data_IF_068997916438
#
_entry.id   IF_068997916438
#
_cell.length_a   1.000
_cell.length_b   1.000
_cell.length_c   1.000
_cell.angle_alpha   90.00
_cell.angle_beta   90.00
_cell.angle_gamma   90.00
#
_symmetry.space_group_name_H-M   'P 1'
#
loop_
_entity.id
_entity.type
_entity.pdbx_description
1 polymer ?
#
# COMPACT_ATOMS: atom_id res chain seq x y z
N UNK A 1 -3.71 14.13 26.66
CA UNK A 1 -1.89 14.30 26.79
C UNK A 1 -0.36 14.09 27.36
N UNK A 2 -0.92 12.98 28.01
CA UNK A 2 0.36 12.79 29.45
C UNK A 2 0.48 10.92 29.67
N UNK A 3 0.18 9.92 28.58
CA UNK A 3 -0.37 8.73 28.79
C UNK A 3 1.07 7.80 28.79
N UNK A 4 1.66 8.11 27.45
CA UNK A 4 2.60 7.31 26.70
C UNK A 4 3.68 7.09 27.30
N UNK A 5 4.76 7.61 28.14
CA UNK A 5 5.61 7.70 28.66
C UNK A 5 6.08 6.78 29.76
N UNK A 6 5.36 5.93 29.92
CA UNK A 6 5.70 4.98 31.02
C UNK A 6 5.99 3.82 30.55
N UNK A 7 5.89 3.01 29.16
CA UNK A 7 6.07 2.10 29.10
C UNK A 7 7.69 1.61 28.68
N UNK A 8 8.32 2.46 28.16
CA UNK A 8 9.47 2.44 27.45
C UNK A 8 10.57 2.23 28.73
N UNK A 9 10.29 2.71 29.43
CA UNK A 9 11.36 2.90 30.80
C UNK A 9 11.15 1.37 31.76
N UNK A 10 10.05 1.09 32.14
CA UNK A 10 10.30 -0.63 31.95
C UNK A 10 11.52 -1.49 31.03
N UNK A 11 10.66 -0.96 29.95
CA UNK A 11 11.53 -2.17 29.02
C UNK A 11 13.03 -2.55 29.35
N UNK A 12 13.75 -0.83 29.21
CA UNK A 12 15.19 -0.63 29.25
C UNK A 12 15.62 -1.04 30.61
N UNK A 13 15.37 -0.38 31.86
CA UNK A 13 14.96 -1.69 32.98
C UNK A 13 15.32 -2.97 33.31
N UNK A 14 14.85 -4.01 31.89
CA UNK A 14 14.61 -5.09 31.95
C UNK A 14 15.88 -5.72 31.39
N UNK A 15 16.04 -5.05 29.89
CA UNK A 15 17.00 -5.61 29.50
C UNK A 15 18.92 -5.09 30.24
N UNK A 16 18.56 -4.23 30.99
CA UNK A 16 19.64 -4.18 31.79
C UNK A 16 20.00 -5.16 33.00
N UNK A 17 18.63 -5.24 33.52
CA UNK A 17 19.20 -6.40 34.14
C UNK A 17 19.38 -7.89 33.58
N UNK A 18 19.02 -8.09 32.23
CA UNK A 18 18.74 -9.25 31.41
C UNK A 18 20.60 -9.66 31.14
N UNK A 19 21.43 -8.22 30.44
CA UNK A 19 22.65 -8.04 30.28
C UNK A 19 23.40 -8.18 31.50
N UNK A 20 23.21 -7.75 32.87
CA UNK A 20 23.78 -8.12 33.96
C UNK A 20 23.61 -9.54 34.19
N UNK A 21 22.68 -10.17 34.42
CA UNK A 21 22.18 -11.97 34.53
C UNK A 21 23.35 -12.51 33.40
N UNK A 22 23.69 -12.21 32.55
CA UNK A 22 24.01 -12.83 31.21
C UNK A 22 25.71 -12.84 31.74
N UNK A 23 26.48 -11.81 31.85
CA UNK A 23 27.64 -11.11 32.63
C UNK A 23 28.41 -12.01 33.37
N UNK A 24 26.86 -11.99 34.52
CA UNK A 24 27.27 -12.47 35.89
C UNK A 24 27.71 -14.33 35.85
N UNK A 25 26.73 -15.23 34.82
CA UNK A 25 27.04 -16.24 34.56
C UNK A 25 28.15 -16.75 33.55
N UNK A 26 28.64 -15.47 32.57
CA UNK A 26 30.06 -15.80 31.86
C UNK A 26 31.03 -15.86 32.75
N UNK A 27 31.08 -14.84 33.88
CA UNK A 27 32.46 -15.03 35.11
C UNK A 27 32.61 -16.08 35.94
N UNK A 28 31.40 -16.99 36.16
CA UNK A 28 31.20 -17.72 37.12
C UNK A 28 31.94 -19.29 35.82
N UNK A 29 31.20 -19.19 34.77
CA UNK A 29 31.58 -20.34 33.96
C UNK A 29 33.32 -20.45 33.83
N UNK A 30 33.73 -19.16 33.78
CA UNK A 30 35.51 -18.73 33.40
C UNK A 30 35.76 -19.52 34.77
N UNK A 31 35.24 -18.90 36.29
CA UNK A 31 36.27 -19.65 37.42
C UNK A 31 36.19 -20.94 37.25
N UNK A 32 35.22 -21.65 37.01
CA UNK A 32 34.44 -23.01 37.07
C UNK A 32 35.83 -23.33 36.01
N UNK A 33 35.87 -23.40 34.86
CA UNK A 33 36.79 -24.14 33.96
C UNK A 33 38.53 -23.75 34.50
N UNK A 34 38.77 -22.82 35.34
CA UNK A 34 40.15 -22.22 35.87
C UNK A 34 40.33 -23.07 36.92
N UNK A 35 39.27 -23.67 37.63
CA UNK A 35 39.71 -24.87 38.77
C UNK A 35 39.72 -26.14 38.13
N UNK A 36 38.74 -26.28 36.91
CA UNK A 36 38.68 -27.88 36.70
C UNK A 36 40.32 -28.02 35.74
N UNK A 37 40.76 -26.99 35.12
CA UNK A 37 42.27 -27.01 34.95
C UNK A 37 43.07 -27.20 35.88
N UNK A 38 43.37 -26.32 36.30
CA UNK A 38 44.35 -26.47 37.72
C UNK A 38 44.60 -28.04 38.39
N UNK A 39 43.49 -28.66 38.69
CA UNK A 39 43.30 -29.81 39.31
C UNK A 39 43.89 -31.07 37.76
N UNK A 40 43.84 -31.02 36.81
CA UNK A 40 44.33 -31.83 35.75
C UNK A 40 45.74 -31.84 35.72
N UNK A 41 45.96 -30.44 36.15
CA UNK A 41 47.56 -30.17 36.32
C UNK A 41 48.36 -30.43 36.83
N UNK A 42 47.97 -30.81 38.22
CA UNK A 42 47.62 -31.35 39.72
C UNK A 42 47.65 -33.10 39.99
N UNK A 43 46.88 -33.43 38.85
CA UNK A 43 46.57 -35.07 38.81
C UNK A 43 47.86 -35.68 37.75
N UNK A 44 48.52 -34.55 36.66
CA UNK A 44 49.29 -35.37 35.65
C UNK A 44 50.50 -35.02 36.57
N UNK A 45 50.99 -34.41 37.41
CA UNK A 45 52.03 -34.12 38.18
C UNK A 45 52.60 -35.36 39.06
N UNK A 46 51.55 -35.66 39.96
CA UNK A 46 51.22 -36.83 41.11
C UNK A 46 51.65 -38.36 40.19
N UNK A 47 51.35 -38.64 38.92
CA UNK A 47 51.11 -39.88 38.27
C UNK A 47 52.33 -40.53 37.51
N UNK A 48 53.18 -38.94 36.81
CA UNK A 48 54.54 -38.61 36.65
C UNK A 48 55.60 -38.91 37.69
N UNK A 49 55.12 -38.67 39.12
CA UNK A 49 56.22 -38.47 40.07
C UNK A 49 56.33 -40.47 40.56
N UNK A 50 55.26 -40.97 40.82
CA UNK A 50 54.91 -42.33 41.11
C UNK A 50 55.94 -43.28 40.33
N UNK A 51 55.70 -42.90 38.83
CA UNK A 51 56.63 -43.74 37.83
C UNK A 51 57.93 -43.48 37.76
N UNK A 52 58.42 -42.68 38.29
CA UNK A 52 59.93 -42.28 38.43
C UNK A 52 60.72 -42.90 39.31
N UNK A 53 59.72 -43.01 40.73
CA UNK A 53 60.28 -43.99 42.23
C UNK A 53 60.26 -45.00 41.68
N UNK A 54 59.36 -45.96 41.18
CA UNK A 54 59.52 -47.40 41.04
C UNK A 54 60.44 -47.93 40.19
N UNK A 55 60.77 -47.19 38.83
CA UNK A 55 62.16 -47.22 38.24
C UNK A 55 63.64 -47.38 38.95
N UNK A 56 63.20 -45.88 39.66
CA UNK A 56 64.98 -45.96 39.98
C UNK A 56 65.40 -46.90 41.72
N UNK A 57 64.82 -47.68 41.73
CA UNK A 57 64.57 -48.95 43.16
C UNK A 57 64.73 -49.77 42.39
N UNK A 58 64.63 -50.29 40.75
CA UNK A 58 64.85 -51.32 40.13
C UNK A 58 66.35 -51.74 39.29
N UNK A 59 66.42 -50.06 39.12
CA UNK A 59 68.18 -50.08 38.56
C UNK A 59 69.04 -49.98 39.72
N UNK A 60 68.82 -49.79 40.74
CA UNK A 60 70.06 -49.99 42.30
C UNK A 60 70.07 -51.29 42.61
N UNK A 61 68.98 -51.86 42.60
CA UNK A 61 69.05 -53.72 42.39
C UNK A 61 70.17 -54.46 41.89
N UNK A 62 69.77 -54.16 40.38
CA UNK A 62 70.37 -54.48 39.26
C UNK A 62 71.97 -54.22 39.43
N UNK A 63 72.34 -52.88 39.53
CA UNK A 63 73.80 -53.04 39.71
C UNK A 63 74.75 -53.07 41.17
N UNK A 64 74.20 -53.71 42.07
CA UNK A 64 74.21 -54.54 43.25
C UNK A 64 74.86 -55.50 43.00
N UNK A 65 74.76 -56.40 42.19
CA UNK A 65 74.89 -57.55 41.84
C UNK A 65 76.68 -57.62 41.19
N UNK A 66 77.40 -56.98 40.98
CA UNK A 66 78.71 -56.82 40.66
C UNK A 66 79.98 -57.60 41.25
N UNK A 67 79.82 -57.82 42.51
CA UNK A 67 81.47 -57.77 43.21
C UNK A 67 80.52 -58.59 44.55
N UNK A 68 80.38 -59.88 44.47
CA UNK A 68 80.39 -60.08 46.41
C UNK A 68 80.53 -61.74 46.28
N UNK A 69 81.30 -62.43 46.61
CA UNK A 69 82.19 -63.43 46.47
C UNK A 69 80.80 -64.66 47.28
N UNK A 70 80.94 -65.75 46.21
CA UNK A 70 79.01 -66.84 46.64
C UNK A 70 79.08 -66.78 47.94
N UNK A 71 77.93 -66.01 49.27
CA UNK A 71 77.39 -66.63 50.25
C UNK A 71 76.77 -68.06 49.38
N UNK A 72 76.18 -68.70 50.81
CA UNK A 72 75.48 -69.96 50.17
C UNK A 72 74.21 -69.16 49.48
N UNK A 73 73.78 -69.91 48.44
CA UNK A 73 72.80 -69.36 47.43
C UNK A 73 71.47 -70.18 48.66
N UNK A 74 70.42 -68.68 49.19
CA UNK A 74 69.31 -69.03 49.67
C UNK A 74 68.83 -70.02 49.47
N UNK A 75 68.14 -70.92 49.94
CA UNK A 75 67.07 -72.10 49.30
C UNK A 75 65.38 -71.24 49.56
N UNK A 76 65.74 -71.01 48.25
CA UNK A 76 64.04 -70.15 47.80
C UNK A 76 62.90 -71.48 48.21
N UNK A 77 62.49 -71.00 49.46
CA UNK A 77 61.08 -72.13 50.22
C UNK A 77 60.15 -72.09 49.00
N UNK A 78 59.88 -73.83 48.85
CA UNK A 78 58.61 -73.67 47.77
C UNK A 78 57.59 -72.52 48.41
N UNK A 79 57.03 -72.04 49.31
CA UNK A 79 55.90 -70.89 49.67
C UNK A 79 56.24 -69.74 48.98
N UNK A 80 57.81 -69.19 49.02
CA UNK A 80 58.41 -67.92 48.38
C UNK A 80 57.40 -68.18 46.87
N UNK A 81 57.78 -68.53 46.43
CA UNK A 81 57.75 -69.27 44.61
C UNK A 81 55.40 -69.00 44.71
N UNK A 82 55.37 -70.20 45.45
CA UNK A 82 53.65 -70.39 45.66
C UNK A 82 53.46 -68.78 45.59
N UNK A 83 53.66 -67.93 46.70
CA UNK A 83 53.22 -66.35 47.37
C UNK A 83 53.63 -65.50 45.73
N UNK A 84 54.85 -65.96 45.21
CA UNK A 84 55.29 -65.19 44.34
C UNK A 84 53.95 -65.10 42.97
N UNK A 85 53.49 -66.73 42.91
CA UNK A 85 52.49 -67.11 42.38
C UNK A 85 51.28 -65.91 42.33
N UNK A 86 51.11 -66.28 43.27
CA UNK A 86 49.79 -65.51 43.91
C UNK A 86 49.52 -64.11 43.82
N UNK A 87 50.79 -63.28 44.10
CA UNK A 87 50.90 -62.07 44.15
C UNK A 87 50.60 -61.59 42.17
N UNK A 88 51.31 -62.26 41.49
CA UNK A 88 51.17 -62.59 40.27
C UNK A 88 49.76 -62.31 39.40
N UNK A 89 49.06 -63.40 40.15
CA UNK A 89 47.62 -63.65 39.90
C UNK A 89 46.69 -62.14 39.89
N UNK A 90 47.11 -61.63 41.53
CA UNK A 90 46.24 -60.76 41.68
C UNK A 90 46.65 -59.24 41.52
N UNK A 91 48.04 -59.40 40.91
CA UNK A 91 48.35 -58.08 39.55
C UNK A 91 48.11 -58.01 38.52
N UNK A 92 47.77 -59.53 37.56
CA UNK A 92 46.86 -59.86 36.39
C UNK A 92 45.43 -59.35 36.54
N UNK A 93 44.79 -59.77 37.91
CA UNK A 93 43.53 -59.11 37.95
C UNK A 93 43.39 -57.96 37.98
N UNK A 94 44.18 -57.02 38.69
CA UNK A 94 44.22 -55.81 39.02
C UNK A 94 44.32 -55.09 37.79
N UNK A 95 45.67 -55.40 36.62
CA UNK A 95 45.57 -55.32 35.61
C UNK A 95 44.30 -55.30 34.56
N UNK A 96 43.86 -55.97 34.29
CA UNK A 96 42.39 -56.32 33.68
C UNK A 96 41.37 -55.47 34.45
N UNK A 97 41.20 -54.98 35.41
CA UNK A 97 40.26 -53.89 35.79
C UNK A 97 40.73 -52.60 35.13
N UNK A 98 41.90 -52.23 36.04
CA UNK A 98 42.21 -50.98 35.11
C UNK A 98 42.42 -50.72 33.60
N UNK A 99 42.67 -52.02 32.58
CA UNK A 99 42.05 -51.87 31.30
C UNK A 99 40.40 -51.72 30.76
N UNK A 100 39.77 -52.36 31.79
CA UNK A 100 38.51 -51.99 31.66
C UNK A 100 37.71 -51.06 32.15
N UNK A 101 38.20 -50.05 33.49
CA UNK A 101 38.20 -48.89 33.71
C UNK A 101 38.63 -47.81 32.83
N UNK A 102 39.96 -48.01 32.15
CA UNK A 102 40.17 -47.61 31.16
C UNK A 102 39.83 -47.17 29.72
N UNK A 103 38.74 -48.08 29.67
CA UNK A 103 38.00 -48.26 28.25
C UNK A 103 37.02 -47.88 28.37
N UNK A 104 36.15 -47.96 29.89
CA UNK A 104 35.00 -47.53 30.07
C UNK A 104 35.11 -45.29 30.26
N UNK A 105 36.09 -45.08 30.75
CA UNK A 105 36.05 -43.45 30.49
C UNK A 105 36.59 -43.35 29.26
N UNK A 106 37.11 -44.05 27.96
CA UNK A 106 37.34 -43.37 26.29
C UNK A 106 35.75 -43.47 26.22
N UNK A 107 35.54 -44.65 26.54
CA UNK A 107 34.08 -44.43 26.06
C UNK A 107 33.13 -43.30 26.63
N UNK A 108 33.06 -42.90 28.15
CA UNK A 108 32.53 -41.68 28.45
C UNK A 108 32.96 -40.48 27.51
N UNK A 109 34.58 -40.17 27.43
CA UNK A 109 34.78 -39.32 26.59
C UNK A 109 34.27 -38.96 25.39
N UNK A 110 33.78 -40.23 24.44
CA UNK A 110 34.05 -40.32 23.17
C UNK A 110 32.38 -39.93 23.05
N UNK A 111 31.15 -40.00 24.25
CA UNK A 111 30.13 -39.92 24.37
C UNK A 111 30.27 -38.27 24.98
N UNK A 112 30.77 -37.04 25.31
CA UNK A 112 30.87 -36.32 26.04
C UNK A 112 31.32 -35.40 24.36
N UNK A 113 32.45 -35.95 23.72
CA UNK A 113 32.95 -35.27 22.75
C UNK A 113 31.64 -35.03 21.26
N UNK A 114 30.92 -36.40 21.18
CA UNK A 114 29.63 -35.65 20.32
C UNK A 114 28.49 -35.66 20.64
N UNK A 115 28.36 -35.39 22.08
CA UNK A 115 27.35 -34.07 23.28
C UNK A 115 27.88 -32.68 22.87
N UNK A 116 28.92 -32.38 22.86
CA UNK A 116 29.84 -31.57 22.77
C UNK A 116 29.57 -30.89 21.25
N UNK A 117 29.59 -31.72 20.34
CA UNK A 117 29.49 -31.45 18.64
C UNK A 117 27.97 -31.12 18.86
N UNK A 118 27.16 -31.95 18.87
CA UNK A 118 25.54 -31.54 18.95
C UNK A 118 25.05 -30.11 20.03
N UNK A 119 25.56 -29.39 20.80
CA UNK A 119 25.54 -28.57 21.45
C UNK A 119 26.26 -27.04 20.71
N UNK A 120 27.58 -27.66 20.07
CA UNK A 120 27.73 -26.42 19.16
C UNK A 120 26.83 -26.32 17.93
N UNK A 121 26.49 -26.93 17.24
CA UNK A 121 25.67 -26.93 16.09
C UNK A 121 23.69 -26.43 16.80
N UNK A 122 23.51 -26.73 17.96
CA UNK A 122 22.35 -26.25 18.28
C UNK A 122 22.97 -24.63 18.32
N UNK A 123 24.15 -24.25 19.04
CA UNK A 123 23.95 -22.77 19.47
C UNK A 123 24.01 -21.99 17.69
N UNK A 124 24.54 -22.58 16.85
CA UNK A 124 24.73 -22.15 15.64
C UNK A 124 23.14 -21.94 15.08
N UNK A 125 22.39 -22.86 15.28
CA UNK A 125 21.55 -22.85 14.81
C UNK A 125 20.52 -21.55 15.54
N UNK A 126 20.93 -21.60 16.99
CA UNK A 126 20.24 -20.26 17.78
C UNK A 126 20.56 -18.84 17.51
N UNK A 127 21.82 -18.48 16.70
CA UNK A 127 22.31 -17.52 16.14
C UNK A 127 21.83 -17.53 14.87
N UNK A 128 21.40 -18.22 14.47
CA UNK A 128 20.82 -17.46 12.64
C UNK A 128 19.57 -17.10 13.04
N UNK A 129 18.68 -17.95 14.07
CA UNK A 129 17.45 -17.79 14.17
C UNK A 129 17.46 -16.55 15.03
N UNK A 130 18.33 -15.93 15.67
CA UNK A 130 18.19 -14.72 16.62
C UNK A 130 18.99 -13.58 15.42
N UNK A 131 19.69 -13.82 14.59
CA UNK A 131 19.79 -12.62 13.21
C UNK A 131 18.41 -12.50 12.20
N UNK A 132 18.14 -13.65 12.35
CA UNK A 132 16.74 -14.03 11.34
C UNK A 132 15.53 -12.71 12.10
N UNK A 133 15.52 -13.17 13.29
CA UNK A 133 14.28 -12.50 13.88
C UNK A 133 14.98 -10.90 14.42
N UNK A 134 16.12 -10.47 14.40
CA UNK A 134 16.30 -8.97 14.56
C UNK A 134 16.53 -8.22 13.27
N UNK A 135 16.82 -9.05 12.08
CA UNK A 135 15.92 -8.48 10.64
C UNK A 135 14.35 -8.37 10.34
N UNK A 136 13.47 -9.65 11.16
CA UNK A 136 12.14 -8.80 10.76
C UNK A 136 11.92 -7.82 11.71
N UNK A 137 12.75 -7.51 12.98
CA UNK A 137 12.17 -6.65 13.57
C UNK A 137 12.80 -5.22 12.95
N UNK A 138 13.94 -5.07 12.29
CA UNK A 138 14.05 -3.67 11.63
C UNK A 138 13.10 -4.21 10.49
N UNK A 139 12.73 -4.63 10.13
CA UNK A 139 11.62 -4.67 8.69
C UNK A 139 10.55 -4.15 9.36
N UNK A 140 9.71 -4.52 10.64
CA UNK A 140 8.49 -4.07 11.15
C UNK A 140 8.25 -2.88 11.65
N UNK A 141 9.84 -1.80 12.26
CA UNK A 141 10.22 -1.11 12.57
C UNK A 141 10.04 0.09 11.33
N UNK A 142 10.88 -0.49 10.40
CA UNK A 142 10.72 0.08 8.86
C UNK A 142 8.98 0.57 8.30
N UNK A 143 8.49 -0.75 8.41
CA UNK A 143 7.08 -0.52 8.27
C UNK A 143 6.36 0.47 8.73
N UNK A 144 6.40 0.26 10.22
CA UNK A 144 5.88 1.32 11.24
C UNK A 144 6.33 2.59 11.03
N UNK A 145 7.45 2.77 10.55
CA UNK A 145 7.42 4.46 10.08
C UNK A 145 6.82 4.47 8.80
N UNK A 146 6.64 4.38 7.90
CA UNK A 146 6.38 4.15 6.81
C UNK A 146 4.50 4.27 7.01
N UNK A 147 4.25 3.74 8.10
CA UNK A 147 2.83 4.01 8.48
C UNK A 147 2.30 4.91 8.98
N UNK A 148 3.43 5.98 9.85
CA UNK A 148 3.03 7.31 10.46
C UNK A 148 3.44 7.97 9.63
N UNK A 149 4.11 7.90 8.51
CA UNK A 149 4.07 8.81 7.38
C UNK A 149 3.01 8.91 6.67
N UNK A 150 2.20 7.79 6.40
CA UNK A 150 1.08 7.62 5.51
C UNK A 150 -0.29 8.37 6.42
N UNK A 151 0.10 8.20 7.88
CA UNK A 151 -1.23 8.87 8.63
C UNK A 151 -0.93 10.51 8.73
N UNK A 152 0.16 10.97 8.60
CA UNK A 152 0.29 12.20 8.29
C UNK A 152 0.10 13.13 6.49
N UNK A 153 0.46 11.92 6.11
CA UNK A 153 -0.46 12.05 4.68
C UNK A 153 -1.90 12.84 4.08
N UNK A 154 -2.48 11.25 5.31
CA UNK A 154 -4.12 11.51 5.39
C UNK A 154 -4.84 12.69 6.01
N UNK A 155 -3.87 13.41 7.15
CA UNK A 155 -4.19 14.22 7.97
C UNK A 155 -3.32 15.27 7.10
N UNK A 156 -2.88 15.41 6.48
CA UNK A 156 -2.32 16.94 5.46
C UNK A 156 -3.80 16.71 4.71
N UNK A 157 -4.11 15.70 3.29
CA UNK A 157 -5.13 15.77 2.58
C UNK A 157 -6.44 16.18 3.36
N UNK A 158 -6.64 15.64 4.67
CA UNK A 158 -7.64 15.83 4.88
C UNK A 158 -7.96 17.33 5.49
N UNK A 159 -6.60 18.00 5.49
CA UNK A 159 -7.00 19.75 6.44
C UNK A 159 -7.17 20.44 4.69
N UNK A 160 -6.37 19.72 3.33
CA UNK A 160 -6.57 20.24 2.63
C UNK A 160 -8.13 20.74 1.96
N UNK A 161 -9.08 19.22 2.10
CA UNK A 161 -10.27 18.74 1.86
C UNK A 161 -10.84 20.21 2.48
N UNK A 162 -11.22 20.26 3.46
CA UNK A 162 -11.74 21.17 4.98
C UNK A 162 -11.33 22.43 4.11
N UNK A 163 -10.19 23.14 3.75
CA UNK A 163 -9.85 24.27 3.39
C UNK A 163 -10.44 24.68 1.74
N UNK A 164 -11.17 23.47 1.09
CA UNK A 164 -11.50 23.27 -0.10
C UNK A 164 -12.77 23.70 0.31
N UNK A 165 -13.45 23.03 1.08
CA UNK A 165 -15.10 23.17 1.55
C UNK A 165 -15.24 24.62 1.93
N UNK A 166 -14.73 25.55 2.52
CA UNK A 166 -14.61 26.66 2.85
C UNK A 166 -13.96 27.68 2.30
N UNK A 167 -13.51 26.87 0.88
CA UNK A 167 -13.54 28.24 -0.11
C UNK A 167 -14.87 28.36 -1.07
N UNK A 168 -15.30 27.09 -1.09
CA UNK A 168 -17.23 26.63 -1.95
C UNK A 168 -18.01 27.57 -1.18
N UNK A 169 -17.72 27.56 0.33
CA UNK A 169 -18.73 28.27 0.91
C UNK A 169 -18.57 29.41 0.79
N UNK A 170 -17.36 29.89 0.45
CA UNK A 170 -17.34 31.96 0.31
C UNK A 170 -17.47 31.96 -1.27
N UNK A 171 -17.24 31.25 -1.77
CA UNK A 171 -18.02 31.14 -3.46
C UNK A 171 -19.60 31.03 -3.70
N UNK A 172 -20.21 30.41 -2.88
CA UNK A 172 -21.73 30.62 -3.20
C UNK A 172 -22.16 31.47 -2.09
N UNK A 173 -21.61 32.01 -1.40
CA UNK A 173 -22.27 33.23 -0.53
C UNK A 173 -21.99 34.28 -1.44
N UNK A 174 -20.90 34.40 -2.30
CA UNK A 174 -20.28 35.53 -3.46
C UNK A 174 -21.70 35.39 -4.67
N UNK A 175 -21.89 34.44 -4.99
CA UNK A 175 -22.70 34.05 -6.15
C UNK A 175 -24.24 34.26 -5.62
N UNK A 176 -24.64 34.01 -4.15
CA UNK A 176 -25.86 34.83 -3.61
C UNK A 176 -25.79 36.57 -3.57
N UNK A 177 -24.72 36.80 -3.69
CA UNK A 177 -24.47 38.56 -3.61
C UNK A 177 -24.64 38.91 -4.80
N UNK A 178 -23.71 38.29 -5.88
CA UNK A 178 -24.23 38.62 -7.56
C UNK A 178 -25.27 38.35 -7.94
N UNK A 179 -26.48 37.57 -7.27
CA UNK A 179 -27.62 37.40 -7.64
C UNK A 179 -28.93 38.39 -7.28
N UNK A 180 -28.30 39.19 -6.65
CA UNK A 180 -29.39 39.96 -5.21
C UNK A 180 -28.29 41.64 -5.94
N UNK A 181 -27.46 41.40 -6.94
CA UNK A 181 -26.78 42.33 -7.46
C UNK A 181 -27.93 42.42 -8.95
N UNK A 182 -27.62 41.30 -9.47
CA UNK A 182 -28.52 41.30 -10.76
C UNK A 182 -30.24 41.58 -10.55
N UNK A 183 -30.51 41.14 -9.41
CA UNK A 183 -32.39 41.96 -9.29
C UNK A 183 -32.14 42.97 -9.31
N UNK A 184 -30.98 43.33 -8.40
CA UNK A 184 -31.33 45.15 -8.10
C UNK A 184 -31.22 46.07 -9.62
N UNK A 185 -30.15 45.67 -10.87
CA UNK A 185 -29.92 45.94 -11.62
C UNK A 185 -30.87 45.77 -12.44
N UNK A 186 -31.48 44.65 -12.80
CA UNK A 186 -32.83 44.29 -13.33
C UNK A 186 -33.76 45.25 -13.21
N UNK A 187 -34.44 45.37 -11.37
CA UNK A 187 -35.50 46.69 -10.90
C UNK A 187 -34.70 47.98 -11.39
N UNK A 188 -33.94 47.95 -11.38
CA UNK A 188 -33.39 49.93 -12.00
C UNK A 188 -33.52 49.79 -13.41
N UNK A 189 -33.26 48.82 -14.32
CA UNK A 189 -33.44 48.74 -15.44
C UNK A 189 -35.05 49.00 -16.06
N UNK A 190 -35.90 48.49 -15.37
CA UNK A 190 -37.51 48.56 -15.46
C UNK A 190 -37.69 49.62 -15.48
N UNK A 191 -37.32 50.30 -14.12
CA UNK A 191 -38.02 51.75 -13.92
C UNK A 191 -37.25 52.70 -14.91
N UNK A 192 -35.98 52.65 -15.06
CA UNK A 192 -35.71 53.40 -16.59
C UNK A 192 -36.42 53.04 -17.42
N UNK A 193 -36.74 51.71 -17.86
CA UNK A 193 -38.00 51.73 -19.54
C UNK A 193 -39.05 52.37 -19.32
N UNK A 194 -39.59 52.68 -18.06
CA UNK A 194 -41.09 52.98 -17.59
C UNK A 194 -40.90 54.61 -17.41
N UNK A 195 -39.80 55.38 -17.23
CA UNK A 195 -39.89 56.29 -17.37
C UNK A 195 -39.16 56.77 -18.88
N UNK A 196 -38.78 55.99 -19.82
CA UNK A 196 -38.57 56.17 -21.06
C UNK A 196 -40.00 56.01 -21.80
N UNK A 197 -40.93 55.52 -21.45
CA UNK A 197 -42.18 55.01 -21.93
C UNK A 197 -43.09 56.39 -21.26
N UNK A 198 -43.01 57.13 -20.40
CA UNK A 198 -43.36 58.40 -19.89
C UNK A 198 -42.96 59.35 -20.83
N UNK A 199 -41.65 59.57 -21.08
CA UNK A 199 -41.15 60.57 -21.86
C UNK A 199 -41.50 60.48 -23.12
N UNK A 200 -41.56 59.19 -24.09
CA UNK A 200 -42.42 59.03 -25.03
C UNK A 200 -43.73 59.62 -25.82
N UNK A 201 -44.52 58.69 -24.02
CA UNK A 201 -46.03 59.39 -24.18
C UNK A 201 -46.30 60.94 -24.48
N UNK A 202 -45.33 61.71 -23.46
CA UNK A 202 -45.30 63.54 -23.27
C UNK A 202 -44.97 63.73 -24.31
N UNK A 203 -43.97 63.28 -25.16
CA UNK A 203 -43.43 63.55 -26.51
C UNK A 203 -44.56 63.69 -27.92
N UNK A 204 -45.00 62.55 -27.71
CA UNK A 204 -46.54 62.48 -28.64
C UNK A 204 -47.70 63.19 -28.10
N UNK A 205 -48.15 63.59 -26.82
CA UNK A 205 -48.86 64.33 -27.01
C UNK A 205 -48.13 66.01 -26.92
N UNK A 206 -46.87 66.77 -26.42
CA UNK A 206 -46.47 67.45 -27.26
C UNK A 206 -46.48 67.78 -29.20
N UNK A 207 -46.46 66.61 -30.01
CA UNK A 207 -46.62 66.52 -31.11
C UNK A 207 -48.07 66.77 -31.12
N UNK A 208 -48.93 66.29 -30.95
CA UNK A 208 -50.58 66.29 -30.89
C UNK A 208 -50.77 67.46 -30.67
N UNK A 209 -50.22 68.52 -29.74
CA UNK A 209 -50.73 69.64 -29.99
C UNK A 209 -50.26 70.61 -30.35
N UNK A 210 -48.78 70.58 -31.21
CA UNK A 210 -47.98 70.93 -32.57
C UNK A 210 -49.24 71.15 -33.56
N UNK A 211 -49.44 69.56 -33.69
CA UNK A 211 -50.02 68.84 -34.97
C UNK A 211 -51.50 70.14 -35.25
N UNK A 212 -52.24 69.71 -33.95
CA UNK A 212 -53.36 70.66 -33.68
C UNK A 212 -52.92 72.13 -33.80
N UNK A 213 -52.04 72.78 -33.51
CA UNK A 213 -51.38 74.29 -33.86
C UNK A 213 -51.11 74.62 -35.21
N UNK A 214 -51.17 73.54 -36.08
CA UNK A 214 -50.69 74.01 -37.26
C UNK A 214 -52.02 73.76 -38.00
N UNK A 215 -52.51 72.87 -37.66
CA UNK A 215 -53.93 72.77 -38.56
C UNK A 215 -54.71 73.58 -38.11
N UNK A 216 -54.68 74.77 -37.50
CA UNK A 216 -55.75 76.01 -36.86
C UNK A 216 -54.65 77.27 -38.08
N UNK A 217 -53.56 76.86 -38.02
CA UNK A 217 -52.47 77.85 -39.02
C UNK A 217 -53.11 77.59 -40.55
N UNK A 218 -53.24 75.68 -40.83
CA UNK A 218 -53.58 75.40 -42.84
C UNK A 218 -55.01 76.27 -42.58
N UNK A 219 -55.86 75.96 -41.88
CA UNK A 219 -57.38 76.51 -41.81
C UNK A 219 -57.93 77.44 -42.29
N UNK A 220 -56.80 78.70 -41.94
CA UNK A 220 -56.58 79.68 -42.17
C UNK A 220 -56.17 80.22 -43.70
N UNK A 221 -55.62 79.41 -44.22
CA UNK A 221 -54.82 79.58 -45.32
C UNK A 221 -55.18 78.85 -46.40
N UNK A 222 -56.60 77.73 -46.35
CA UNK A 222 -56.93 77.38 -47.37
C UNK A 222 -58.50 78.24 -47.77
N UNK A 223 -58.49 79.05 -47.85
CA UNK A 223 -59.66 80.38 -48.61
C UNK A 223 -59.61 80.28 -49.80
N UNK A 224 -58.51 80.12 -50.62
CA UNK A 224 -58.19 80.24 -51.92
C UNK A 224 -57.84 79.25 -52.51
N UNK A 225 -57.92 78.43 -53.58
CA UNK A 225 -57.73 77.84 -54.84
C UNK A 225 -58.13 76.57 -54.55
N UNK A 226 -59.26 75.48 -54.86
CA UNK A 226 -59.81 75.53 -56.15
C UNK A 226 -58.72 74.18 -57.13
N UNK A 227 -59.43 73.45 -57.36
CA UNK A 227 -59.80 72.60 -58.53
C UNK A 227 -58.32 71.88 -58.95
N UNK A 228 -58.42 70.17 -58.68
CA UNK A 228 -58.14 69.46 -60.07
C UNK A 228 -57.62 68.65 -59.44
N UNK A 229 -58.27 67.19 -60.26
CA UNK A 229 -57.57 65.96 -61.28
C UNK A 229 -56.87 64.74 -60.41
N UNK A 230 -57.73 63.31 -60.13
CA UNK A 230 -58.06 62.49 -60.60
C UNK A 230 -56.72 62.13 -61.43
N UNK A 231 -56.80 59.74 -61.03
CA UNK A 231 -55.53 59.30 -61.11
C UNK A 231 -56.22 58.09 -59.67
N UNK A 232 -56.88 57.57 -60.03
CA UNK A 232 -56.67 56.13 -61.09
C UNK A 232 -55.97 54.69 -59.81
N UNK A 233 -56.94 54.18 -59.40
CA UNK A 233 -56.83 52.51 -59.36
C UNK A 233 -55.55 51.88 -59.43
N UNK A 234 -55.08 51.18 -58.01
CA UNK A 234 -54.53 49.58 -58.27
C UNK A 234 -55.40 48.75 -57.22
N UNK A 235 -56.12 47.66 -57.36
CA UNK A 235 -56.40 47.27 -56.44
C UNK A 235 -56.01 45.42 -57.08
N UNK A 236 -55.67 45.00 -56.72
CA UNK A 236 -54.96 43.39 -56.96
C UNK A 236 -54.95 42.67 -55.87
N UNK A 237 -54.40 41.08 -55.53
CA UNK A 237 -55.86 40.45 -55.58
C UNK A 237 -55.33 39.59 -55.09
N UNK A 238 -56.34 38.71 -53.83
CA UNK A 238 -55.98 37.81 -53.18
C UNK A 238 -55.97 36.85 -53.93
N UNK A 239 -55.12 35.60 -54.29
CA UNK A 239 -55.57 34.00 -54.88
C UNK A 239 -54.46 33.55 -53.32
N UNK A 240 -55.88 32.65 -52.99
CA UNK A 240 -56.04 31.24 -52.13
C UNK A 240 -55.83 30.29 -53.35
N UNK A 241 -54.80 29.46 -53.10
CA UNK A 241 -54.90 28.16 -52.44
C UNK A 241 -55.06 26.94 -53.69
N UNK A 242 -54.34 26.64 -53.80
CA UNK A 242 -54.14 25.11 -54.67
C UNK A 242 -53.06 23.71 -53.73
N UNK A 243 -53.64 23.63 -52.77
CA UNK A 243 -53.59 22.37 -52.02
C UNK A 243 -52.78 21.40 -53.48
N UNK A 244 -51.39 21.24 -53.29
CA UNK A 244 -51.06 20.32 -53.35
C UNK A 244 -50.28 18.97 -52.38
N UNK A 245 -51.19 18.53 -51.91
CA UNK A 245 -51.25 17.10 -51.13
C UNK A 245 -50.02 15.99 -50.86
N UNK A 246 -48.98 16.55 -50.62
CA UNK A 246 -47.38 16.03 -50.77
C UNK A 246 -47.55 14.65 -50.03
N UNK A 247 -47.81 13.05 -50.46
CA UNK A 247 -47.16 12.23 -49.65
C UNK A 247 -45.80 12.21 -48.93
N UNK A 248 -46.41 12.77 -47.23
CA UNK A 248 -44.88 12.69 -46.50
C UNK A 248 -44.55 10.94 -46.23
N UNK A 249 -43.75 10.83 -47.94
CA UNK A 249 -42.63 9.66 -47.13
C UNK A 249 -41.86 10.18 -46.11
N UNK A 250 -42.08 9.13 -44.46
CA UNK A 250 -41.91 9.02 -43.72
C UNK A 250 -39.71 8.67 -43.90
N UNK A 251 -39.42 9.12 -44.56
CA UNK A 251 -37.71 9.21 -44.71
C UNK A 251 -36.90 9.83 -44.67
N UNK A 252 -37.55 11.12 -44.32
CA UNK A 252 -36.61 12.12 -43.70
C UNK A 252 -36.74 13.03 -42.63
N UNK A 253 -37.41 12.06 -41.57
CA UNK A 253 -36.90 11.94 -39.93
C UNK A 253 -36.16 11.16 -38.86
N UNK A 254 -35.22 10.93 -39.69
CA UNK A 254 -33.80 10.66 -39.27
C UNK A 254 -32.74 11.96 -39.48
N UNK A 255 -33.10 12.34 -37.58
CA UNK A 255 -32.64 13.27 -37.04
C UNK A 255 -30.94 12.22 -36.97
N UNK A 256 -30.22 13.40 -37.42
CA UNK A 256 -29.06 12.81 -37.92
C UNK A 256 -28.14 12.97 -36.58
N UNK A 257 -27.19 11.71 -36.09
CA UNK A 257 -26.99 11.15 -34.79
C UNK A 257 -26.50 12.59 -34.17
N UNK A 258 -25.26 13.17 -35.01
CA UNK A 258 -24.85 14.17 -34.12
C UNK A 258 -26.06 15.14 -33.78
N UNK A 259 -26.52 15.56 -34.47
CA UNK A 259 -28.03 16.64 -34.08
C UNK A 259 -29.14 15.94 -32.84
N UNK A 260 -28.63 14.80 -32.29
CA UNK A 260 -29.49 14.19 -31.33
C UNK A 260 -28.68 14.77 -30.53
N UNK A 261 -27.47 13.99 -30.53
CA UNK A 261 -26.77 14.68 -29.52
C UNK A 261 -26.11 15.82 -29.07
N UNK A 262 -26.36 16.72 -30.30
CA UNK A 262 -26.52 18.22 -29.69
C UNK A 262 -27.77 18.35 -28.90
N UNK A 263 -29.62 17.96 -29.36
CA UNK A 263 -30.26 18.02 -28.60
C UNK A 263 -30.55 17.37 -26.85
N UNK A 264 -30.22 16.70 -27.39
CA UNK A 264 -29.77 15.75 -25.49
C UNK A 264 -28.57 16.10 -24.49
N UNK A 265 -28.06 17.44 -24.83
CA UNK A 265 -26.92 17.67 -24.29
C UNK A 265 -25.84 16.75 -24.20
N UNK A 266 -25.09 16.61 -25.11
CA UNK A 266 -23.93 15.23 -25.07
C UNK A 266 -23.39 16.61 -25.20
N UNK A 267 -22.52 16.06 -24.09
CA UNK A 267 -20.86 16.75 -23.99
C UNK A 267 -20.38 16.23 -24.99
N UNK A 268 -20.03 16.70 -26.11
CA UNK A 268 -18.93 16.83 -27.17
C UNK A 268 -17.47 17.24 -26.39
N UNK A 269 -17.18 16.30 -25.70
CA UNK A 269 -15.58 16.40 -25.02
C UNK A 269 -14.91 16.65 -26.01
N UNK A 270 -14.80 18.21 -26.51
CA UNK A 270 -13.87 18.95 -27.23
C UNK A 270 -12.57 17.89 -27.52
N UNK A 271 -11.96 18.29 -28.60
CA UNK A 271 -10.97 17.54 -29.17
C UNK A 271 -9.26 18.16 -27.87
N UNK A 272 -9.10 17.46 -26.45
CA UNK A 272 -8.61 18.12 -25.49
C UNK A 272 -8.89 17.19 -24.37
N UNK A 273 -10.11 16.82 -23.78
CA UNK A 273 -10.17 16.38 -22.45
C UNK A 273 -9.70 14.69 -22.72
N UNK A 274 -8.90 14.66 -22.05
CA UNK A 274 -8.03 12.99 -22.06
C UNK A 274 -8.34 12.45 -20.61
N UNK A 275 -9.29 11.76 -20.77
CA UNK A 275 -9.75 10.64 -19.58
C UNK A 275 -8.90 9.58 -19.44
N UNK A 276 -8.44 9.22 -18.51
CA UNK A 276 -7.50 8.24 -18.57
C UNK A 276 -8.45 7.26 -16.89
N UNK A 277 -8.23 6.21 -17.48
CA UNK A 277 -8.65 5.14 -16.28
C UNK A 277 -7.87 3.82 -15.90
N UNK A 278 -7.36 3.67 -15.09
CA UNK A 278 -6.85 2.92 -14.83
C UNK A 278 -7.46 2.12 -13.26
N UNK A 279 -6.94 0.53 -12.62
CA UNK A 279 -7.90 0.41 -11.75
C UNK A 279 -6.79 -1.18 -11.32
N UNK A 280 -6.00 -0.97 -9.90
CA UNK A 280 -5.17 -2.24 -9.58
C UNK A 280 -6.14 -2.81 -8.24
N UNK A 281 -6.35 -4.27 -8.69
CA UNK A 281 -7.05 -5.19 -7.96
C UNK A 281 -5.78 -6.41 -6.71
N UNK A 282 -5.62 -5.96 -6.07
CA UNK A 282 -4.68 -6.99 -5.26
C UNK A 282 -5.41 -7.76 -4.10
N UNK A 283 -5.20 -8.84 -3.87
CA UNK A 283 -5.74 -9.82 -2.56
C UNK A 283 -4.36 -10.28 -1.82
N UNK A 284 -4.68 -10.66 -0.88
CA UNK A 284 -4.04 -10.89 0.26
C UNK A 284 -4.59 -12.03 1.76
N UNK A 285 -3.63 -13.00 2.10
CA UNK A 285 -4.19 -13.49 3.19
C UNK A 285 -3.03 -13.44 4.55
N UNK A 286 -3.58 -12.80 5.55
CA UNK A 286 -2.69 -12.56 6.42
C UNK A 286 -1.51 -11.65 6.05
N UNK A 287 -2.11 -10.87 5.43
CA UNK A 287 -0.92 -9.72 4.97
C UNK A 287 0.01 -9.93 3.85
N UNK A 288 0.31 -10.89 3.18
CA UNK A 288 0.69 -11.50 2.65
C UNK A 288 0.10 -11.36 1.36
N UNK A 289 0.40 -11.03 0.08
CA UNK A 289 0.22 -10.81 -1.08
C UNK A 289 0.05 -11.69 -1.54
N UNK A 290 -1.16 -11.99 -2.63
CA UNK A 290 -1.15 -13.57 -3.13
C UNK A 290 -1.28 -13.22 -4.84
N UNK A 291 -1.92 -12.39 -5.23
CA UNK A 291 -2.01 -11.43 -6.57
C UNK A 291 -2.06 -10.22 -6.63
N UNK A 292 -1.85 -9.68 -8.17
CA UNK A 292 -1.95 -8.44 -8.39
C UNK A 292 -2.20 -8.37 -9.74
N UNK A 293 -3.61 -7.79 -9.94
CA UNK A 293 -4.24 -7.44 -11.38
C UNK A 293 -4.05 -6.00 -11.32
N UNK A 294 -3.34 -5.42 -12.57
CA UNK A 294 -3.26 -4.06 -12.88
C UNK A 294 -3.60 -3.96 -13.95
N UNK A 295 -5.09 -2.91 -14.62
CA UNK A 295 -5.84 -2.42 -16.08
C UNK A 295 -5.58 -1.19 -16.50
N UNK A 296 -5.16 -0.31 -17.27
CA UNK A 296 -4.94 1.07 -17.73
C UNK A 296 -5.39 1.05 -18.84
N UNK A 297 -6.07 2.09 -19.17
CA UNK A 297 -6.50 2.95 -20.27
C UNK A 297 -6.35 4.35 -20.33
N UNK A 298 -5.18 4.42 -21.24
CA UNK A 298 -4.33 5.91 -21.11
C UNK A 298 -5.27 6.79 -22.41
N UNK A 299 -6.63 6.66 -22.46
CA UNK A 299 -7.23 7.53 -23.22
C UNK A 299 -8.76 7.41 -23.70
N UNK A 300 -9.43 7.70 -22.87
CA UNK A 300 -11.00 7.32 -23.74
C UNK A 300 -11.89 8.31 -24.81
N UNK A 301 -10.89 8.95 -24.71
CA UNK A 301 -11.73 10.35 -26.25
C UNK A 301 -11.04 10.31 -27.03
N UNK A 302 -9.75 9.06 -27.31
CA UNK A 302 -9.40 8.94 -28.72
C UNK A 302 -9.74 7.51 -29.62
N UNK A 303 -11.32 7.60 -28.69
CA UNK A 303 -11.96 6.51 -29.38
C UNK A 303 -11.83 4.71 -28.48
N UNK A 304 -12.29 3.86 -28.26
CA UNK A 304 -11.93 2.39 -27.54
C UNK A 304 -11.59 1.57 -28.71
N UNK A 305 -10.65 1.94 -29.34
CA UNK A 305 -9.96 0.52 -29.94
C UNK A 305 -9.76 -0.47 -28.81
N UNK A 306 -9.63 -1.51 -29.54
CA UNK A 306 -9.52 -2.76 -28.99
C UNK A 306 -8.68 -3.19 -27.45
N UNK A 307 -9.29 -2.51 -26.42
CA UNK A 307 -8.74 -2.64 -25.25
C UNK A 307 -7.84 -3.83 -24.89
N UNK A 308 -6.66 -3.82 -25.08
CA UNK A 308 -5.61 -5.34 -24.33
C UNK A 308 -6.04 -5.58 -23.43
N UNK A 309 -6.85 -6.75 -22.63
CA UNK A 309 -7.26 -7.16 -21.80
C UNK A 309 -6.87 -8.63 -20.94
N UNK A 310 -5.64 -8.54 -21.73
CA UNK A 310 -4.55 -10.10 -21.89
C UNK A 310 -4.24 -10.30 -20.07
N UNK A 311 -3.92 -9.36 -19.92
CA UNK A 311 -3.45 -9.29 -18.41
C UNK A 311 -4.53 -9.31 -17.10
N UNK A 312 -5.77 -9.13 -17.98
CA UNK A 312 -6.91 -9.64 -16.87
C UNK A 312 -7.39 -10.77 -16.62
N UNK A 313 -6.47 -11.75 -16.41
CA UNK A 313 -6.92 -13.35 -16.01
C UNK A 313 -8.12 -13.29 -14.55
N UNK A 314 -8.82 -13.94 -14.28
CA UNK A 314 -9.79 -14.55 -13.49
C UNK A 314 -8.57 -15.29 -12.25
N UNK A 315 -8.86 -14.50 -11.30
CA UNK A 315 -8.00 -15.41 -9.68
C UNK A 315 -8.60 -16.37 -9.67
N UNK A 316 -7.70 -17.61 -9.38
CA UNK A 316 -8.22 -18.33 -8.00
C UNK A 316 -7.37 -18.62 -7.19
N UNK A 317 -7.46 -17.96 -5.41
CA UNK A 317 -6.88 -18.18 -4.72
C UNK A 317 -7.27 -18.83 -3.62
N UNK A 318 -6.72 -20.20 -3.79
CA UNK A 318 -7.20 -21.33 -2.90
C UNK A 318 -5.81 -21.52 -1.66
N UNK A 319 -6.23 -21.54 -0.24
CA UNK A 319 -6.06 -21.55 1.05
C UNK A 319 -6.72 -22.70 2.08
N UNK A 320 -5.53 -23.16 2.41
CA UNK A 320 -5.55 -24.73 2.93
C UNK A 320 -6.27 -26.00 1.64
N UNK A 321 -5.82 -27.13 2.28
CA UNK A 321 -6.44 -28.66 1.68
C UNK A 321 -7.92 -28.45 1.08
N UNK A 322 -7.74 -29.65 0.24
CA UNK A 322 -9.62 -29.62 0.42
C UNK A 322 -10.10 -28.43 -0.26
N UNK A 323 -9.48 -27.81 -1.04
CA UNK A 323 -10.20 -26.67 -2.39
C UNK A 323 -10.66 -27.77 -3.19
N UNK A 324 -11.72 -27.37 -3.48
CA UNK A 324 -12.22 -28.19 -4.83
C UNK A 324 -12.71 -26.76 -5.94
N UNK A 325 -12.06 -26.54 -7.23
CA UNK A 325 -13.06 -25.99 -7.93
C UNK A 325 -13.18 -26.42 -9.62
N UNK A 326 -14.14 -26.87 -9.69
CA UNK A 326 -14.77 -26.81 -11.01
C UNK A 326 -14.44 -26.15 -12.36
N UNK A 327 -13.52 -27.14 -13.02
CA UNK A 327 -13.12 -26.03 -13.96
C UNK A 327 -14.13 -25.01 -14.95
N UNK A 328 -15.69 -25.55 -15.03
CA UNK A 328 -16.62 -24.86 -15.81
C UNK A 328 -16.66 -23.37 -14.93
N UNK A 329 -16.25 -23.01 -13.47
CA UNK A 329 -16.55 -21.95 -12.90
C UNK A 329 -15.41 -21.00 -13.46
N UNK A 330 -14.57 -21.38 -13.32
CA UNK A 330 -13.48 -20.71 -14.25
C UNK A 330 -13.66 -20.26 -15.83
N UNK A 331 -14.07 -20.84 -16.35
CA UNK A 331 -14.63 -20.93 -17.98
C UNK A 331 -15.84 -19.66 -17.90
N UNK A 332 -17.01 -20.25 -17.02
CA UNK A 332 -17.75 -18.91 -17.12
C UNK A 332 -17.14 -17.63 -15.97
N UNK A 333 -15.82 -17.91 -15.26
CA UNK A 333 -15.68 -16.11 -15.11
C UNK A 333 -14.84 -15.16 -16.16
N UNK A 334 -14.39 -16.07 -17.47
CA UNK A 334 -13.80 -15.31 -18.41
C UNK A 334 -14.47 -14.03 -18.98
N UNK A 335 -16.05 -14.40 -19.16
CA UNK A 335 -16.24 -13.22 -19.27
C UNK A 335 -16.48 -12.34 -18.12
N UNK A 336 -16.10 -12.41 -17.10
CA UNK A 336 -16.65 -11.60 -16.01
C UNK A 336 -15.15 -11.31 -14.85
N UNK A 337 -14.75 -9.49 -14.37
CA UNK A 337 -13.68 -9.82 -13.88
C UNK A 337 -14.11 -10.41 -12.50
N UNK A 338 -13.78 -10.86 -12.11
CA UNK A 338 -13.74 -12.06 -10.92
C UNK A 338 -12.91 -12.76 -9.85
N UNK A 339 -12.77 -12.81 -8.72
CA UNK A 339 -11.29 -13.68 -8.42
C UNK A 339 -12.37 -14.69 -7.42
N UNK A 340 -12.11 -15.58 -7.51
CA UNK A 340 -12.70 -16.46 -6.65
C UNK A 340 -11.74 -17.47 -5.55
N UNK A 341 -11.96 -16.86 -4.31
CA UNK A 341 -11.46 -16.79 -2.73
C UNK A 341 -12.14 -18.52 -2.49
N UNK A 342 -11.03 -19.45 -2.23
CA UNK A 342 -11.39 -20.54 -1.53
C UNK A 342 -10.35 -20.62 -0.24
N UNK A 343 -11.25 -20.62 0.59
CA UNK A 343 -10.67 -20.88 1.93
C UNK A 343 -11.18 -21.84 2.54
N UNK A 344 -10.20 -23.03 3.14
CA UNK A 344 -10.28 -24.46 4.23
C UNK A 344 -10.18 -24.10 5.69
N UNK A 345 -8.85 -23.20 5.52
CA UNK A 345 -8.59 -22.73 7.21
C UNK A 345 -9.26 -22.10 7.79
N UNK A 346 -9.31 -21.76 9.20
CA UNK A 346 -9.84 -21.08 10.30
C UNK A 346 -8.83 -20.11 10.58
N UNK A 347 -9.85 -18.57 10.77
CA UNK A 347 -8.52 -17.67 11.51
C UNK A 347 -7.81 -16.84 10.19
N UNK A 348 -8.24 -17.09 9.04
CA UNK A 348 -7.67 -16.21 7.72
C UNK A 348 -8.08 -15.00 8.26
N UNK A 349 -7.36 -13.91 7.95
CA UNK A 349 -7.77 -12.51 7.22
C UNK A 349 -7.39 -12.49 5.74
N UNK A 350 -8.54 -12.52 5.12
CA UNK A 350 -8.27 -12.49 3.85
C UNK A 350 -9.34 -10.92 3.19
N UNK A 351 -7.94 -10.15 2.29
CA UNK A 351 -8.19 -8.69 1.98
C UNK A 351 -8.50 -8.89 0.34
N UNK A 352 -9.08 -7.99 -0.36
CA UNK A 352 -9.09 -8.08 -1.93
C UNK A 352 -9.39 -6.22 -1.44
N UNK A 353 -8.19 -6.21 -2.18
CA UNK A 353 -8.08 -3.84 -1.64
C UNK A 353 -8.64 -4.11 -3.90
N UNK A 354 -9.31 -2.88 -4.74
CA UNK A 354 -9.32 -2.57 -5.42
C UNK A 354 -9.22 -0.98 -5.63
N UNK A 355 -8.21 -0.76 -6.02
CA UNK A 355 -7.95 0.77 -6.12
C UNK A 355 -8.03 1.17 -7.53
N UNK A 356 -8.73 2.33 -7.76
CA UNK A 356 -9.12 3.20 -8.76
C UNK A 356 -8.28 4.37 -9.08
N UNK A 357 -7.76 4.63 -10.14
CA UNK A 357 -6.81 5.78 -10.52
C UNK A 357 -7.75 6.55 -11.68
N UNK A 358 -8.42 7.42 -11.35
CA UNK A 358 -8.98 7.98 -12.55
C UNK A 358 -8.24 10.21 -12.54
N UNK A 359 -7.22 9.65 -14.05
CA UNK A 359 -6.64 10.98 -14.93
C UNK A 359 -7.57 11.63 -15.09
N UNK A 360 -7.80 12.91 -15.00
CA UNK A 360 -8.23 14.37 -16.34
C UNK A 360 -7.02 15.13 -16.57
N UNK A 361 -7.20 14.70 -17.99
CA UNK A 361 -5.74 15.52 -18.33
C UNK A 361 -6.75 16.94 -19.48
N UNK A 362 -6.21 17.54 -19.19
CA UNK A 362 -6.33 19.32 -20.17
C UNK A 362 -7.68 19.65 -20.14
N UNK A 363 -8.13 19.51 -18.64
CA UNK A 363 -9.79 19.74 -18.32
C UNK A 363 -9.55 21.90 -18.22
N UNK A 364 -8.37 21.97 -18.54
CA UNK A 364 -8.42 23.83 -18.58
C UNK A 364 -8.62 24.11 -20.17
N UNK A 365 -8.86 23.43 -21.08
CA UNK A 365 -9.32 24.14 -22.10
C UNK A 365 -10.58 23.56 -22.14
N UNK A 366 -11.23 22.77 -21.55
CA UNK A 366 -12.74 22.65 -21.61
C UNK A 366 -13.59 23.36 -20.51
N UNK A 367 -12.69 23.64 -19.61
CA UNK A 367 -12.84 24.79 -18.83
C UNK A 367 -12.98 26.05 -19.75
N UNK A 368 -12.13 26.93 -19.98
CA UNK A 368 -11.76 27.92 -21.35
C UNK A 368 -13.12 28.05 -22.13
N UNK A 369 -13.43 26.64 -23.20
CA UNK A 369 -14.27 26.40 -24.01
C UNK A 369 -15.67 27.06 -23.03
N UNK A 370 -16.08 26.18 -21.89
CA UNK A 370 -17.36 26.78 -21.19
C UNK A 370 -17.79 28.13 -20.82
N UNK A 371 -16.52 28.72 -20.39
CA UNK A 371 -16.52 30.24 -20.75
C UNK A 371 -16.56 31.26 -21.75
N UNK A 372 -15.79 30.49 -22.65
CA UNK A 372 -16.34 31.08 -24.20
C UNK A 372 -18.08 31.10 -25.21
N UNK A 373 -18.46 29.82 -24.49
CA UNK A 373 -19.85 29.83 -24.94
C UNK A 373 -20.76 30.68 -24.37
N UNK A 374 -20.59 30.58 -22.63
CA UNK A 374 -20.90 31.65 -21.72
C UNK A 374 -21.10 32.46 -21.89
N UNK A 375 -19.86 33.58 -22.08
CA UNK A 375 -19.65 34.73 -22.88
C UNK A 375 -20.65 35.11 -24.07
N UNK A 376 -20.64 33.90 -25.11
CA UNK A 376 -21.36 34.08 -26.25
C UNK A 376 -22.22 34.39 -26.44
N UNK A 377 -23.02 33.30 -25.27
CA UNK A 377 -24.63 33.32 -24.99
C UNK A 377 -25.20 34.33 -24.40
N UNK A 378 -24.28 34.99 -24.09
CA UNK A 378 -24.66 36.05 -22.98
C UNK A 378 -24.25 37.42 -23.85
N UNK A 379 -23.32 37.73 -24.20
CA UNK A 379 -23.26 38.41 -26.23
C UNK A 379 -24.69 39.13 -26.80
N UNK A 380 -25.33 37.34 -26.93
CA UNK A 380 -25.96 36.87 -27.55
C UNK A 380 -27.65 37.21 -27.65
N UNK A 381 -27.52 36.55 -26.39
CA UNK A 381 -29.12 37.36 -25.49
C UNK A 381 -29.59 38.68 -25.22
N UNK A 382 -28.46 39.51 -25.62
CA UNK A 382 -28.62 40.95 -25.35
C UNK A 382 -29.18 41.83 -26.34
N UNK A 383 -29.76 41.33 -27.61
CA UNK A 383 -30.71 41.97 -28.48
C UNK A 383 -31.96 41.84 -28.38
#
# INVERSE_FOLDING_TARGET
>A
MSIATSGQTSRALQLDRLVATYAQVGAEQKRQNKKRNALRIGRSAAIAGAGLLLSITCVSLLQNLGSVSAPALPTISQSDVDQLVNDRAEFTEKLLILEQQIAGIQGQKQALQVQRAEFVEQSALLAQLLEEAGTKQTTLESQQQQGSQLDQEIAAISAQRKALEKRWEQFEAQGELLAMEIIAVNAQRKELESQRHQIDRQRQELAEMLERAQGLYRSNSSNAGDAGRDGSLDTTAAVADENVFSTYTYDSLLVDTAELDRMRGGFSVGEGLDVSFGFTQTGSVNGIDQFTNSFKIDSVGSGLGNVDMSNMNSVLLQNGSGNIVSTGVLDSLSDTFGNVIQNTLDDQVISTTTVFDISLQNVSGTLQGLHGEQALADSLGSY
#
